data_IF_080952800708
#
_entry.id   IF_080952800708
#
_cell.length_a   1.000
_cell.length_b   1.000
_cell.length_c   1.000
_cell.angle_alpha   90.00
_cell.angle_beta   90.00
_cell.angle_gamma   90.00
#
_symmetry.space_group_name_H-M   'P 1'
#
loop_
_entity.id
_entity.type
_entity.pdbx_description
1 polymer ?
#
# COMPACT_ATOMS: atom_id res chain seq x y z
N UNK A 1 -28.05 -33.84 -6.84
CA UNK A 1 -27.05 -34.80 -7.68
C UNK A 1 -26.00 -35.01 -6.64
N UNK A 2 -25.26 -35.33 -5.64
CA UNK A 2 -23.61 -35.32 -5.48
C UNK A 2 -23.26 -36.55 -5.83
N UNK A 3 -22.31 -35.91 -7.13
CA UNK A 3 -21.23 -36.97 -7.49
C UNK A 3 -19.80 -37.61 -6.41
N UNK A 4 -20.68 -38.62 -6.28
CA UNK A 4 -19.74 -39.03 -4.97
C UNK A 4 -18.66 -39.43 -5.53
N UNK A 5 -18.25 -39.43 -7.20
CA UNK A 5 -16.59 -39.92 -7.64
C UNK A 5 -16.24 -38.75 -7.46
N UNK A 6 -15.78 -37.65 -7.51
CA UNK A 6 -15.71 -36.28 -7.80
C UNK A 6 -14.00 -36.48 -6.63
N UNK A 7 -12.69 -36.41 -6.84
CA UNK A 7 -11.79 -36.87 -5.80
C UNK A 7 -11.96 -35.58 -4.60
N UNK A 8 -11.28 -35.58 -3.29
CA UNK A 8 -11.95 -34.62 -2.27
C UNK A 8 -11.57 -33.33 -2.63
N UNK A 9 -10.51 -33.05 -3.63
CA UNK A 9 -10.39 -31.25 -3.31
C UNK A 9 -11.48 -30.95 -4.38
N UNK A 10 -12.05 -31.19 -5.26
CA UNK A 10 -13.40 -30.77 -6.26
C UNK A 10 -14.14 -30.71 -4.87
N UNK A 11 -14.46 -31.73 -4.01
CA UNK A 11 -15.67 -31.57 -3.58
C UNK A 11 -15.40 -29.82 -2.37
N UNK A 12 -14.14 -30.04 -2.12
CA UNK A 12 -13.75 -28.97 -0.64
C UNK A 12 -14.03 -27.92 -1.90
N UNK A 13 -13.46 -27.76 -2.93
CA UNK A 13 -13.87 -26.77 -3.81
C UNK A 13 -14.84 -26.06 -4.08
N UNK A 14 -15.90 -26.97 -4.33
CA UNK A 14 -17.45 -27.17 -4.87
C UNK A 14 -18.20 -26.44 -3.41
N UNK A 15 -17.77 -27.06 -2.26
CA UNK A 15 -17.70 -27.01 -0.76
C UNK A 15 -17.70 -25.10 -0.61
N UNK A 16 -16.63 -24.71 -1.32
CA UNK A 16 -16.18 -23.05 -1.33
C UNK A 16 -16.65 -22.79 -1.87
N UNK A 17 -17.07 -22.79 -3.04
CA UNK A 17 -17.68 -22.01 -3.87
C UNK A 17 -19.34 -21.75 -3.61
N UNK A 18 -19.50 -23.00 -3.24
CA UNK A 18 -21.33 -22.40 -2.55
C UNK A 18 -21.52 -21.40 -1.49
N UNK A 19 -20.57 -21.63 -0.57
CA UNK A 19 -20.23 -20.85 0.37
C UNK A 19 -20.19 -19.21 0.56
N UNK A 20 -19.11 -19.32 -1.01
CA UNK A 20 -18.53 -17.92 -0.80
C UNK A 20 -19.14 -17.32 -2.22
N UNK A 21 -19.38 -18.42 -3.03
CA UNK A 21 -20.03 -17.64 -4.64
C UNK A 21 -18.76 -17.24 -4.90
N UNK A 22 -17.55 -18.06 -4.65
CA UNK A 22 -15.77 -16.80 -5.25
C UNK A 22 -16.08 -17.40 -7.03
N UNK A 23 -16.41 -18.75 -7.26
CA UNK A 23 -16.25 -19.04 -8.99
C UNK A 23 -17.49 -17.64 -9.58
N UNK A 24 -18.26 -17.52 -9.24
CA UNK A 24 -19.26 -16.30 -9.80
C UNK A 24 -18.90 -15.56 -9.90
N UNK A 25 -17.90 -14.98 -8.49
CA UNK A 25 -17.32 -13.67 -8.95
C UNK A 25 -16.33 -13.42 -9.83
N UNK A 26 -15.14 -14.57 -9.41
CA UNK A 26 -14.37 -14.66 -10.56
C UNK A 26 -14.53 -14.77 -12.23
N UNK A 27 -15.66 -15.35 -12.56
CA UNK A 27 -16.23 -15.40 -13.60
C UNK A 27 -16.47 -14.02 -13.98
N UNK A 28 -17.26 -13.39 -13.50
CA UNK A 28 -17.79 -12.32 -13.65
C UNK A 28 -17.30 -11.39 -13.97
N UNK A 29 -15.83 -10.94 -12.73
CA UNK A 29 -14.87 -10.00 -12.63
C UNK A 29 -14.07 -10.19 -14.13
N UNK A 30 -13.87 -11.64 -14.59
CA UNK A 30 -12.75 -12.07 -15.81
C UNK A 30 -13.71 -12.26 -16.69
N UNK A 31 -14.90 -12.11 -16.69
CA UNK A 31 -16.00 -11.62 -18.39
C UNK A 31 -16.12 -10.28 -18.19
N UNK A 32 -15.86 -9.29 -17.35
CA UNK A 32 -16.58 -7.91 -17.58
C UNK A 32 -15.71 -7.13 -19.07
N UNK A 33 -16.31 -6.89 -19.71
CA UNK A 33 -15.85 -6.37 -20.65
C UNK A 33 -15.78 -4.78 -21.00
N UNK A 34 -15.05 -3.88 -20.52
CA UNK A 34 -14.26 -2.67 -20.40
C UNK A 34 -14.60 -2.02 -21.87
N UNK A 35 -15.12 -1.03 -21.22
CA UNK A 35 -15.41 -0.05 -22.94
C UNK A 35 -14.38 0.25 -23.47
N UNK A 36 -14.35 0.62 -24.82
CA UNK A 36 -12.60 0.49 -25.60
C UNK A 36 -12.31 2.34 -25.99
N UNK A 37 -12.75 2.89 -24.43
CA UNK A 37 -12.58 4.35 -24.75
C UNK A 37 -11.62 4.69 -24.09
N UNK A 38 -10.36 5.04 -24.25
CA UNK A 38 -9.16 5.38 -23.34
C UNK A 38 -9.64 6.03 -22.10
N UNK A 39 -10.49 6.56 -21.92
CA UNK A 39 -10.69 7.33 -20.45
C UNK A 39 -11.12 6.39 -19.73
N UNK A 40 -11.55 5.28 -19.97
CA UNK A 40 -11.98 3.70 -18.99
C UNK A 40 -10.84 3.19 -18.58
N UNK A 41 -9.65 3.75 -19.49
CA UNK A 41 -8.60 2.43 -19.27
C UNK A 41 -7.66 3.14 -17.48
N UNK A 42 -8.25 4.02 -17.57
CA UNK A 42 -7.50 4.57 -16.76
C UNK A 42 -8.02 3.88 -14.81
N UNK A 43 -8.51 3.19 -15.00
CA UNK A 43 -9.40 2.83 -13.67
C UNK A 43 -8.42 1.37 -13.99
N UNK A 44 -8.34 1.04 -15.09
CA UNK A 44 -7.49 -0.33 -15.01
C UNK A 44 -6.17 -0.21 -14.97
N UNK A 45 -5.93 0.80 -15.69
CA UNK A 45 -4.32 0.96 -14.95
C UNK A 45 -4.51 1.20 -13.47
N UNK A 46 -5.10 1.81 -12.58
CA UNK A 46 -5.19 2.05 -11.30
C UNK A 46 -5.39 0.52 -10.55
N UNK A 47 -6.07 0.14 -11.19
CA UNK A 47 -6.49 -1.47 -10.83
C UNK A 47 -5.26 -2.60 -11.12
N UNK A 48 -4.39 -3.06 -12.08
CA UNK A 48 -2.72 -3.25 -12.48
C UNK A 48 -2.08 -2.34 -11.32
N UNK A 49 -1.71 -1.05 -11.13
CA UNK A 49 -0.48 -0.98 -10.15
C UNK A 49 -1.16 -1.28 -8.89
N UNK A 50 -2.06 -1.38 -8.61
CA UNK A 50 -2.50 -1.51 -7.87
C UNK A 50 -2.28 -3.45 -7.02
N UNK A 51 -2.91 -4.17 -7.96
CA UNK A 51 -1.87 -5.89 -7.87
C UNK A 51 -0.20 -5.66 -8.07
N UNK A 52 0.56 -4.76 -8.99
CA UNK A 52 2.14 -4.89 -8.59
C UNK A 52 2.07 -4.71 -7.60
N UNK A 53 1.55 -3.06 -6.68
CA UNK A 53 2.19 -2.59 -5.42
C UNK A 53 2.17 -4.04 -4.01
N UNK A 54 0.73 -4.81 -4.33
CA UNK A 54 0.43 -5.96 -3.59
C UNK A 54 1.53 -6.99 -3.55
N UNK A 55 2.15 -7.70 -4.66
CA UNK A 55 2.82 -8.36 -4.75
C UNK A 55 4.22 -8.29 -4.83
N UNK A 56 4.76 -6.83 -5.01
CA UNK A 56 5.93 -6.29 -4.87
C UNK A 56 6.22 -6.07 -3.34
N UNK A 57 4.94 -4.92 -2.62
CA UNK A 57 4.89 -4.64 -1.15
C UNK A 57 5.37 -6.48 -0.14
N UNK A 58 4.22 -7.85 -0.75
CA UNK A 58 4.50 -8.96 -0.19
C UNK A 58 6.13 -9.29 -0.44
N UNK A 59 6.36 -8.72 -1.14
CA UNK A 59 8.09 -9.29 -1.26
C UNK A 59 9.41 -8.75 -0.76
N UNK A 60 8.62 -7.37 -0.74
CA UNK A 60 9.63 -6.44 0.17
C UNK A 60 9.60 -6.24 1.50
N UNK A 61 8.37 -7.05 2.21
CA UNK A 61 7.98 -7.52 3.66
C UNK A 61 9.58 -8.82 4.38
N UNK A 62 9.37 -9.43 3.54
CA UNK A 62 10.59 -10.44 3.72
C UNK A 62 11.73 -9.85 3.92
N UNK A 63 12.06 -8.78 3.44
CA UNK A 63 13.48 -7.99 3.37
C UNK A 63 13.62 -6.90 4.29
N UNK A 64 12.91 -5.70 4.64
CA UNK A 64 12.31 -4.86 5.54
C UNK A 64 12.23 -5.13 7.24
N UNK A 65 13.10 -4.39 7.74
CA UNK A 65 12.54 -4.27 9.61
C UNK A 65 12.58 -3.13 9.68
N UNK A 66 11.17 -3.16 10.51
CA UNK A 66 10.45 -1.71 10.91
C UNK A 66 11.03 -1.23 12.31
N UNK A 67 12.63 -1.40 12.58
CA UNK A 67 13.40 -0.99 14.00
C UNK A 67 13.73 0.40 13.25
N UNK A 68 13.46 1.48 14.60
CA UNK A 68 14.28 2.61 14.82
C UNK A 68 15.79 2.48 15.70
N UNK A 69 16.27 1.06 15.99
CA UNK A 69 17.29 0.88 16.79
C UNK A 69 18.83 1.54 15.94
N UNK A 70 19.43 1.85 16.65
CA UNK A 70 20.43 2.15 16.23
C UNK A 70 21.92 1.38 15.83
N UNK A 71 22.30 1.13 14.58
CA UNK A 71 23.42 0.15 14.13
C UNK A 71 24.17 0.57 12.95
N UNK A 72 25.47 0.44 13.13
CA UNK A 72 26.73 0.38 12.57
C UNK A 72 26.04 -0.17 11.10
N UNK A 73 26.22 0.40 10.06
CA UNK A 73 26.44 -0.11 8.86
C UNK A 73 27.57 -0.84 8.05
N UNK A 74 27.04 -2.05 8.17
CA UNK A 74 28.83 -2.94 7.69
C UNK A 74 28.36 -3.66 5.86
N UNK A 75 27.18 -3.14 5.46
CA UNK A 75 27.14 -3.82 4.17
C UNK A 75 27.86 -3.08 3.19
N UNK A 76 27.95 -3.20 2.06
CA UNK A 76 28.29 -3.53 0.46
C UNK A 76 28.04 -1.79 0.30
N UNK A 77 27.39 -0.96 0.52
CA UNK A 77 27.35 0.21 -0.02
C UNK A 77 28.83 0.76 0.84
N UNK A 78 29.87 1.00 -0.16
CA UNK A 78 30.74 1.37 0.36
C UNK A 78 30.87 3.11 1.60
N UNK A 79 29.55 3.71 0.72
CA UNK A 79 30.41 5.04 1.17
C UNK A 79 29.83 4.98 3.04
N UNK A 80 28.59 4.61 3.28
CA UNK A 80 27.68 4.31 4.21
C UNK A 80 28.50 3.72 5.25
N UNK A 81 29.49 2.52 5.21
CA UNK A 81 30.40 1.74 6.33
C UNK A 81 30.78 2.39 7.26
N UNK A 82 30.54 2.13 8.59
CA UNK A 82 31.20 2.62 9.78
C UNK A 82 30.33 4.08 9.81
N UNK A 83 28.84 4.30 9.62
CA UNK A 83 28.01 5.30 10.00
C UNK A 83 26.91 4.54 10.78
N UNK A 84 26.60 5.05 12.08
CA UNK A 84 24.79 4.94 12.01
C UNK A 84 24.41 5.12 11.59
N UNK A 85 23.05 4.18 11.55
CA UNK A 85 21.44 4.51 11.02
C UNK A 85 20.36 3.25 11.84
N UNK A 86 19.63 3.69 11.64
CA UNK A 86 18.45 3.22 11.82
C UNK A 86 18.83 1.47 11.49
N UNK A 87 17.98 0.17 11.99
CA UNK A 87 18.01 -0.50 11.56
C UNK A 87 16.99 -0.65 10.17
N UNK A 88 15.66 0.08 10.07
CA UNK A 88 15.03 0.15 9.32
C UNK A 88 15.69 0.82 7.89
N UNK A 89 16.70 1.75 7.39
CA UNK A 89 17.10 2.23 7.02
C UNK A 89 18.15 1.58 6.21
N UNK A 90 18.70 0.70 7.27
CA UNK A 90 19.71 -0.20 7.03
C UNK A 90 19.54 -1.93 5.94
N UNK A 91 18.00 -1.89 6.18
CA UNK A 91 17.63 -2.97 6.15
C UNK A 91 17.01 -2.50 4.32
N UNK A 92 16.22 -1.25 4.16
CA UNK A 92 16.14 -0.76 2.61
C UNK A 92 17.83 -0.52 1.67
N UNK A 93 18.49 -0.21 2.69
CA UNK A 93 20.26 -0.42 1.75
C UNK A 93 20.28 -1.63 1.32
N UNK A 94 20.61 -2.43 2.55
CA UNK A 94 20.59 -3.94 1.80
C UNK A 94 19.74 -4.35 1.06
N UNK A 95 18.43 -4.29 1.08
CA UNK A 95 17.26 -4.55 -0.16
C UNK A 95 17.96 -4.06 -1.26
N UNK A 96 18.48 -3.05 -1.46
CA UNK A 96 19.19 -2.44 -3.26
C UNK A 96 20.52 -2.90 -3.48
N UNK A 97 21.45 -2.97 -2.23
CA UNK A 97 22.50 -3.54 -2.52
C UNK A 97 22.64 -5.29 -2.51
N UNK A 98 22.34 -5.72 -1.31
CA UNK A 98 22.68 -7.12 -0.91
C UNK A 98 21.73 -8.01 -1.54
N UNK A 99 20.65 -7.76 -1.63
CA UNK A 99 19.44 -8.73 -2.07
C UNK A 99 18.76 -8.60 -3.56
N UNK A 100 19.28 -9.99 -4.36
CA UNK A 100 19.55 -10.14 -5.59
C UNK A 100 18.11 -9.81 -5.90
N UNK A 101 17.50 -8.84 -7.32
CA UNK A 101 16.60 -8.08 -7.83
C UNK A 101 15.96 -7.18 -6.55
N UNK A 102 16.73 -7.09 -5.51
CA UNK A 102 15.76 -6.20 -4.78
C UNK A 102 15.42 -4.64 -4.82
N UNK A 103 16.49 -4.07 -5.83
CA UNK A 103 16.54 -2.92 -6.41
C UNK A 103 15.67 -2.74 -7.10
N UNK A 104 15.79 -3.83 -8.39
CA UNK A 104 14.30 -3.46 -9.19
C UNK A 104 13.01 -3.72 -8.70
N UNK A 105 12.95 -4.97 -7.57
CA UNK A 105 11.89 -4.57 -7.19
C UNK A 105 11.07 -3.47 -6.08
N UNK A 106 12.11 -2.90 -5.76
CA UNK A 106 11.60 -1.66 -5.15
C UNK A 106 11.53 -0.31 -5.40
N UNK A 107 12.34 -0.43 -6.61
CA UNK A 107 11.75 0.73 -7.91
C UNK A 107 10.42 0.19 -8.84
N UNK A 108 10.24 -1.10 -9.11
CA UNK A 108 8.68 -0.98 -9.48
C UNK A 108 7.55 -1.08 -8.29
N UNK A 109 8.00 -1.39 -7.24
CA UNK A 109 6.74 -0.74 -5.83
C UNK A 109 6.87 0.84 -6.31
N UNK A 110 7.96 1.49 -5.98
CA UNK A 110 7.87 2.92 -6.29
C UNK A 110 7.15 3.49 -7.19
N UNK A 111 7.64 3.21 -8.43
CA UNK A 111 6.83 3.86 -9.63
C UNK A 111 5.32 3.14 -9.89
N UNK A 112 4.97 2.22 -8.84
CA UNK A 112 3.49 1.89 -8.97
C UNK A 112 3.07 2.83 -7.78
N UNK A 113 3.37 2.80 -6.65
CA UNK A 113 2.73 3.57 -6.46
C UNK A 113 2.30 5.13 -6.96
N UNK A 114 3.10 5.80 -7.54
CA UNK A 114 3.23 7.01 -8.23
C UNK A 114 2.40 6.75 -9.17
N UNK A 115 2.23 5.69 -10.02
CA UNK A 115 1.29 5.87 -10.98
C UNK A 115 -0.01 5.54 -10.24
N UNK A 116 -0.03 4.57 -9.34
CA UNK A 116 -1.35 4.32 -9.07
C UNK A 116 -2.20 5.68 -8.32
N UNK A 117 -1.59 6.42 -7.59
CA UNK A 117 -2.07 7.22 -7.18
C UNK A 117 -2.52 8.05 -8.05
N UNK A 118 -1.63 8.92 -9.23
CA UNK A 118 -2.03 9.34 -10.32
C UNK A 118 -2.85 9.07 -10.84
N UNK A 119 -3.00 7.90 -10.87
CA UNK A 119 -4.50 7.11 -12.01
C UNK A 119 -5.59 7.58 -11.15
N UNK A 120 -5.95 6.94 -9.69
CA UNK A 120 -7.01 7.26 -9.11
C UNK A 120 -7.32 8.76 -9.13
N UNK A 121 -6.58 9.55 -8.63
CA UNK A 121 -6.73 11.00 -9.03
C UNK A 121 -7.50 11.48 -10.30
N UNK A 122 -7.08 10.82 -11.30
CA UNK A 122 -7.54 11.15 -13.02
C UNK A 122 -8.95 10.23 -13.44
N UNK A 123 -8.91 9.28 -12.97
CA UNK A 123 -10.05 8.62 -12.67
C UNK A 123 -11.44 9.30 -11.63
N UNK A 124 -10.77 9.29 -10.78
CA UNK A 124 -11.85 10.11 -9.61
C UNK A 124 -12.73 11.38 -10.59
N UNK A 125 -11.61 12.28 -11.10
CA UNK A 125 -12.12 13.55 -11.53
C UNK A 125 -12.31 13.48 -12.88
N UNK A 126 -12.29 11.85 -14.22
CA UNK A 126 -13.16 12.06 -14.92
C UNK A 126 -14.68 11.50 -14.29
N UNK A 127 -14.69 10.43 -13.50
CA UNK A 127 -16.26 10.18 -13.04
C UNK A 127 -17.14 11.44 -12.79
N UNK A 128 -16.09 12.61 -11.69
CA UNK A 128 -16.73 14.07 -11.20
C UNK A 128 -17.25 14.76 -12.94
N UNK A 129 -16.16 15.03 -13.44
CA UNK A 129 -16.52 15.97 -13.97
C UNK A 129 -17.99 15.62 -15.79
N UNK A 130 -17.60 13.91 -15.69
CA UNK A 130 -18.78 13.43 -16.77
C UNK A 130 -19.94 13.34 -16.18
N UNK A 131 -19.99 13.38 -14.67
CA UNK A 131 -21.22 13.45 -13.95
C UNK A 131 -21.54 12.18 -14.08
N UNK A 132 -20.45 10.66 -13.89
CA UNK A 132 -21.12 9.22 -13.94
C UNK A 132 -21.07 9.04 -12.04
N UNK A 133 -21.14 9.99 -11.18
CA UNK A 133 -21.21 9.73 -9.57
C UNK A 133 -22.55 9.82 -9.28
N UNK A 134 -23.52 10.34 -10.21
CA UNK A 134 -25.09 10.24 -9.84
C UNK A 134 -25.55 9.00 -9.74
N UNK A 135 -27.06 8.84 -9.17
CA UNK A 135 -27.60 7.71 -9.16
C UNK A 135 -27.51 6.31 -10.28
N UNK A 136 -27.67 5.90 -10.34
CA UNK A 136 -27.69 5.11 -8.60
C UNK A 136 -25.85 4.74 -8.07
N UNK A 137 -25.27 5.48 -8.26
CA UNK A 137 -23.73 5.64 -8.48
C UNK A 137 -22.81 6.11 -6.87
N UNK A 138 -24.09 6.95 -6.37
CA UNK A 138 -23.42 7.31 -5.31
C UNK A 138 -22.29 7.16 -4.39
N UNK A 139 -23.08 5.86 -4.31
CA UNK A 139 -21.86 5.20 -2.84
C UNK A 139 -20.98 4.61 -3.59
N UNK A 140 -20.48 4.11 -5.05
CA UNK A 140 -18.99 3.78 -5.28
C UNK A 140 -18.61 4.94 -5.76
N UNK A 141 -18.76 6.34 -5.74
CA UNK A 141 -17.96 7.44 -6.12
C UNK A 141 -17.75 7.96 -4.22
N UNK A 142 -18.53 7.92 -3.44
CA UNK A 142 -18.05 7.83 -2.13
C UNK A 142 -16.86 6.86 -1.52
N UNK A 143 -16.86 5.50 -2.16
CA UNK A 143 -16.35 5.23 -1.77
C UNK A 143 -14.76 4.82 -2.38
N UNK A 144 -15.10 5.24 -3.76
CA UNK A 144 -13.45 5.93 -4.51
C UNK A 144 -13.11 7.16 -3.41
N UNK A 145 -13.33 8.02 -3.61
CA UNK A 145 -13.11 8.88 -2.31
C UNK A 145 -11.90 8.31 -1.04
N UNK A 146 -12.91 7.68 -0.11
CA UNK A 146 -12.59 6.77 0.72
C UNK A 146 -11.23 6.34 0.16
N UNK A 147 -10.87 5.13 -0.38
CA UNK A 147 -9.85 4.70 -1.33
C UNK A 147 -8.72 5.71 -1.74
N UNK A 148 -9.05 7.00 -2.06
CA UNK A 148 -8.11 7.88 -2.63
C UNK A 148 -7.86 8.13 -0.83
N UNK A 149 -8.42 8.51 -0.10
CA UNK A 149 -7.72 9.20 1.53
C UNK A 149 -6.81 7.98 1.53
N UNK A 150 -7.28 6.79 1.80
CA UNK A 150 -6.30 5.66 2.46
C UNK A 150 -5.50 5.40 1.42
N UNK A 151 -5.20 5.32 0.79
CA UNK A 151 -3.84 5.22 -0.57
C UNK A 151 -3.31 6.74 -0.06
N UNK A 152 -3.74 7.74 0.15
CA UNK A 152 -2.54 8.80 0.07
C UNK A 152 -1.72 8.36 1.74
N UNK A 153 -2.29 8.13 2.32
CA UNK A 153 -2.32 7.44 4.06
C UNK A 153 -1.25 6.58 4.14
N UNK A 154 -1.72 5.30 3.29
CA UNK A 154 -0.64 4.16 2.94
C UNK A 154 0.40 5.06 2.42
N UNK A 155 0.50 5.77 1.39
CA UNK A 155 1.45 6.23 0.37
C UNK A 155 2.76 6.77 1.22
N UNK A 156 1.92 7.94 2.13
CA UNK A 156 2.85 8.44 3.14
C UNK A 156 3.76 7.44 4.23
N UNK A 157 2.69 6.44 4.79
CA UNK A 157 2.88 5.52 6.06
C UNK A 157 4.41 4.44 4.76
N UNK A 158 4.22 4.17 3.93
CA UNK A 158 5.06 3.59 3.31
C UNK A 158 6.89 4.45 3.06
N UNK A 159 6.66 5.84 2.68
CA UNK A 159 7.26 6.93 2.39
C UNK A 159 8.43 7.18 3.53
N UNK A 160 7.43 7.43 5.03
CA UNK A 160 8.34 6.88 6.44
C UNK A 160 8.68 6.01 6.76
N UNK A 161 8.43 4.93 6.51
CA UNK A 161 8.87 3.48 6.79
C UNK A 161 10.72 3.44 6.44
N UNK A 162 11.31 4.39 5.70
CA UNK A 162 12.24 4.44 5.86
C UNK A 162 13.43 4.76 6.55
N UNK A 163 12.75 6.37 7.04
CA UNK A 163 13.49 6.57 8.87
C UNK A 163 14.66 7.50 8.12
N UNK A 164 14.63 8.14 6.87
CA UNK A 164 15.85 9.07 6.45
C UNK A 164 15.76 10.22 6.78
N UNK A 165 16.63 10.99 6.88
CA UNK A 165 16.19 12.47 7.17
C UNK A 165 14.95 12.98 6.80
N UNK A 166 14.63 12.37 5.71
CA UNK A 166 13.74 13.46 4.77
C UNK A 166 11.98 12.89 5.22
N UNK A 167 11.83 11.34 5.48
CA UNK A 167 11.36 10.73 6.27
C UNK A 167 10.49 11.23 7.56
N UNK A 168 11.98 11.79 8.07
CA UNK A 168 11.84 11.53 9.68
C UNK A 168 11.38 13.16 9.96
N UNK A 169 11.45 14.17 9.20
CA UNK A 169 10.90 15.27 8.85
C UNK A 169 9.58 15.16 8.27
N UNK A 170 9.28 14.69 7.30
CA UNK A 170 7.74 14.38 6.95
C UNK A 170 6.80 13.99 8.54
N UNK A 171 7.49 12.89 9.48
CA UNK A 171 6.80 12.46 10.50
C UNK A 171 6.51 13.51 11.35
N UNK A 172 7.80 14.23 11.72
CA UNK A 172 7.63 15.40 12.57
C UNK A 172 6.83 16.31 12.03
N UNK A 173 6.59 16.68 10.93
CA UNK A 173 5.35 17.73 10.48
C UNK A 173 4.33 16.85 10.37
N UNK A 174 3.77 16.00 10.31
CA UNK A 174 2.67 15.17 10.62
C UNK A 174 1.77 14.90 11.93
N UNK A 175 3.03 14.66 12.66
CA UNK A 175 2.95 14.65 14.18
C UNK A 175 2.23 15.94 14.46
N UNK A 176 2.76 17.34 14.62
CA UNK A 176 2.95 18.33 14.72
C UNK A 176 1.17 19.20 14.03
N UNK A 177 0.73 18.58 12.67
CA UNK A 177 -0.33 18.92 12.48
C UNK A 177 -1.11 18.18 13.28
N UNK A 178 -1.13 16.83 13.22
CA UNK A 178 -2.36 16.17 14.40
C UNK A 178 -2.37 16.49 15.71
N UNK A 179 -1.22 16.97 16.46
CA UNK A 179 -1.37 17.66 17.94
C UNK A 179 -2.10 19.17 17.63
N UNK A 180 -2.24 19.90 16.68
CA UNK A 180 -2.66 20.90 16.35
C UNK A 180 -3.85 21.13 16.33
N UNK A 181 -4.79 19.99 16.53
CA UNK A 181 -6.28 19.13 16.49
C UNK A 181 -7.06 19.90 17.55
N UNK A 182 -7.72 20.78 18.05
CA UNK A 182 -8.47 20.61 19.41
C UNK A 182 -8.84 19.84 19.67
N UNK A 183 -8.58 19.79 21.02
CA UNK A 183 -9.40 18.65 21.96
C UNK A 183 -9.07 17.24 21.51
N UNK A 184 -9.10 16.95 19.97
CA UNK A 184 -8.46 15.23 19.66
C UNK A 184 -7.45 14.94 19.71
N UNK A 185 -6.30 16.00 19.08
CA UNK A 185 -5.39 16.23 18.71
C UNK A 185 -3.89 15.21 19.63
N UNK A 186 -4.07 14.82 20.85
CA UNK A 186 -3.08 14.58 21.50
C UNK A 186 -3.72 13.21 21.68
N UNK A 187 -5.01 12.85 21.61
CA UNK A 187 -5.64 11.48 21.44
C UNK A 187 -5.02 10.90 20.41
N UNK A 188 -5.36 11.33 19.00
CA UNK A 188 -5.15 10.76 18.04
C UNK A 188 -3.30 10.63 17.63
N UNK A 189 -2.63 11.81 18.40
CA UNK A 189 -1.41 11.61 18.03
C UNK A 189 -0.13 10.54 18.29
N UNK A 190 -1.26 10.29 20.11
CA UNK A 190 -0.86 9.08 20.78
C UNK A 190 -1.51 8.02 19.28
N UNK A 191 -2.22 7.85 19.44
CA UNK A 191 -2.84 5.95 18.31
C UNK A 191 -1.88 6.42 17.49
N UNK A 192 -2.06 7.02 16.67
CA UNK A 192 -1.30 7.06 15.01
C UNK A 192 0.22 6.93 14.85
N UNK A 193 1.29 7.53 16.59
CA UNK A 193 2.24 7.65 16.21
C UNK A 193 3.02 6.94 17.41
N UNK A 194 2.31 6.59 18.50
CA UNK A 194 2.39 5.20 19.49
C UNK A 194 3.13 6.46 20.87
N UNK A 195 2.76 7.65 20.32
CA UNK A 195 2.97 8.36 21.85
C UNK A 195 3.78 9.65 21.36
N UNK A 196 4.90 9.90 22.16
CA UNK A 196 5.71 11.25 22.03
C UNK A 196 6.82 10.73 20.97
N UNK A 197 6.97 11.90 20.28
CA UNK A 197 7.73 11.74 18.93
C UNK A 197 9.09 12.42 18.88
N UNK A 198 10.26 11.22 18.48
CA UNK A 198 9.95 10.44 18.56
C UNK A 198 10.01 9.56 18.93
N UNK A 199 8.59 7.87 18.52
CA UNK A 199 8.47 7.12 19.78
C UNK A 199 9.04 6.06 19.58
N UNK A 200 9.46 4.91 20.16
CA UNK A 200 9.88 3.51 19.45
C UNK A 200 9.55 2.91 18.77
N UNK A 201 8.20 3.06 18.94
CA UNK A 201 7.30 1.95 17.99
C UNK A 201 6.70 2.77 16.92
N UNK A 202 7.39 3.92 16.35
CA UNK A 202 6.54 4.62 15.15
C UNK A 202 6.74 3.69 14.18
N UNK A 203 7.65 3.26 13.40
CA UNK A 203 7.79 2.23 12.00
C UNK A 203 7.03 1.38 12.45
N UNK A 204 7.01 0.54 13.43
CA UNK A 204 6.14 -0.54 13.55
C UNK A 204 4.99 -0.54 13.66
N UNK A 205 4.05 1.08 13.99
CA UNK A 205 2.88 1.02 13.64
C UNK A 205 2.70 1.24 12.28
N UNK A 206 3.43 1.89 11.70
CA UNK A 206 3.68 2.13 10.20
C UNK A 206 3.74 1.05 9.61
N UNK A 207 4.22 0.11 9.91
CA UNK A 207 4.52 -1.01 8.54
C UNK A 207 3.38 -2.21 8.96
#
# INVERSE_FOLDING_TARGET
>A
VTDRGAPATRRALAWLDQRIGAAGFVRTALNKVFPDHWSFMIGELALYCFTILVLTGVYLTFFFHASPTEVIYQGRYAPLRGLPMSEAYRSAINLSFDVRAGLVMRQIHHWAALLFLASIVVHLARVFFTGAFRRPREINWMIGVTLLVLAMINGFAGYSLLDDQLSGTGLRISYSIVLSIPVVGTWMASLLFGGEFPGSDILSRLF
#
